data_IF_680006691630
#
_entry.id   IF_680006691630
#
_cell.length_a   1.000
_cell.length_b   1.000
_cell.length_c   1.000
_cell.angle_alpha   90.00
_cell.angle_beta   90.00
_cell.angle_gamma   90.00
#
_symmetry.space_group_name_H-M   'P 1'
#
loop_
_entity.id
_entity.type
_entity.pdbx_description
1 polymer ?
#
# COMPACT_ATOMS: atom_id res chain seq x y z
N UNK A 1 -63.07 15.21 -24.93
CA UNK A 1 -61.27 15.77 -24.43
C UNK A 1 -60.73 14.90 -23.66
N UNK A 2 -60.23 14.06 -24.14
CA UNK A 2 -59.28 12.59 -23.11
C UNK A 2 -58.45 13.38 -22.36
N UNK A 3 -58.52 13.47 -21.17
CA UNK A 3 -57.10 13.98 -20.39
C UNK A 3 -55.61 13.30 -20.31
N UNK A 4 -54.86 13.23 -21.22
CA UNK A 4 -53.33 12.62 -20.83
C UNK A 4 -53.16 12.65 -19.49
N UNK A 5 -53.39 11.85 -18.82
CA UNK A 5 -52.60 11.64 -17.33
C UNK A 5 -50.63 11.40 -17.91
N UNK A 6 -50.19 12.63 -17.42
CA UNK A 6 -49.01 12.64 -17.52
C UNK A 6 -48.42 11.40 -16.49
N UNK A 7 -47.66 10.68 -16.76
CA UNK A 7 -47.02 9.59 -16.35
C UNK A 7 -45.78 10.54 -15.46
N UNK A 8 -45.54 10.52 -14.00
CA UNK A 8 -44.08 10.64 -13.34
C UNK A 8 -43.02 10.29 -13.99
N UNK A 9 -42.13 10.70 -14.35
CA UNK A 9 -40.70 9.92 -14.29
C UNK A 9 -40.54 9.65 -13.38
N UNK A 10 -39.27 7.90 -13.87
CA UNK A 10 -38.80 7.23 -12.90
C UNK A 10 -38.16 7.75 -11.68
N UNK A 11 -38.06 7.83 -9.96
CA UNK A 11 -37.19 7.97 -9.20
C UNK A 11 -35.70 7.81 -10.08
N UNK A 12 -35.07 8.54 -10.20
CA UNK A 12 -33.59 8.91 -9.95
C UNK A 12 -33.17 7.85 -9.39
N UNK A 13 -31.88 7.07 -9.97
CA UNK A 13 -31.34 5.75 -8.98
C UNK A 13 -30.96 6.98 -7.76
N UNK A 14 -31.00 6.43 -6.72
CA UNK A 14 -30.80 6.92 -5.69
C UNK A 14 -29.15 6.96 -5.85
N UNK A 15 -28.31 8.01 -5.29
CA UNK A 15 -26.91 7.89 -5.58
C UNK A 15 -26.67 7.51 -4.74
N UNK A 16 -25.66 6.14 -4.60
CA UNK A 16 -24.78 5.27 -3.08
C UNK A 16 -24.77 6.20 -2.12
N UNK A 17 -24.64 6.44 -1.07
CA UNK A 17 -24.21 7.16 -0.46
C UNK A 17 -22.24 7.24 -0.08
N UNK A 18 -21.81 7.93 -0.40
CA UNK A 18 -20.59 8.08 -0.42
C UNK A 18 -20.02 7.33 0.59
N UNK A 19 -18.82 6.52 0.61
CA UNK A 19 -18.00 5.52 1.71
C UNK A 19 -17.83 6.36 2.94
N UNK A 20 -18.29 6.09 4.11
CA UNK A 20 -17.69 6.69 5.30
C UNK A 20 -16.38 6.58 5.23
N UNK A 21 -15.53 7.34 6.34
CA UNK A 21 -14.34 7.21 6.59
C UNK A 21 -13.80 5.45 7.20
N UNK A 22 -14.50 4.99 7.92
CA UNK A 22 -14.24 3.46 8.31
C UNK A 22 -14.65 2.49 7.20
N UNK A 23 -14.93 2.79 6.20
CA UNK A 23 -15.67 1.77 5.19
C UNK A 23 -14.27 2.29 3.80
N UNK A 24 -13.29 3.46 4.03
CA UNK A 24 -12.47 3.40 3.07
C UNK A 24 -11.37 3.23 3.83
N UNK A 25 -11.30 3.42 5.52
CA UNK A 25 -10.29 2.45 5.88
C UNK A 25 -9.80 1.04 5.70
N UNK A 26 -10.68 0.23 5.80
CA UNK A 26 -10.92 -0.80 5.78
C UNK A 26 -10.46 -1.18 4.02
N UNK A 27 -11.39 -0.62 3.41
CA UNK A 27 -11.00 -0.70 1.49
C UNK A 27 -9.90 -0.59 1.27
N UNK A 28 -9.13 0.51 1.84
CA UNK A 28 -7.46 0.80 1.48
C UNK A 28 -6.93 -0.50 2.04
N UNK A 29 -6.95 -1.09 3.30
CA UNK A 29 -5.79 -2.12 3.95
C UNK A 29 -6.47 -3.74 3.19
N UNK A 30 -7.68 -3.84 3.12
CA UNK A 30 -8.17 -4.57 2.56
C UNK A 30 -8.18 -4.92 0.88
N UNK A 31 -8.42 -3.60 0.20
CA UNK A 31 -7.77 -3.94 -0.80
C UNK A 31 -6.23 -3.90 -1.34
N UNK A 32 -5.59 -3.55 -0.70
CA UNK A 32 -3.96 -3.64 -0.86
C UNK A 32 -3.54 -5.46 -0.51
N UNK A 33 -4.63 -5.83 0.75
CA UNK A 33 -4.33 -7.41 0.41
C UNK A 33 -4.43 -8.26 -0.31
N UNK A 34 -6.01 -7.96 -0.99
CA UNK A 34 -6.66 -8.28 -1.99
C UNK A 34 -5.52 -8.21 -3.46
N UNK A 35 -5.30 -7.12 -3.95
CA UNK A 35 -4.38 -6.29 -5.00
C UNK A 35 -3.12 -7.68 -4.60
N UNK A 36 -2.77 -7.95 -3.77
CA UNK A 36 -1.26 -8.34 -3.15
C UNK A 36 -1.67 -9.97 -3.97
N UNK A 37 -2.15 -10.69 -2.91
CA UNK A 37 -2.65 -12.03 -3.12
C UNK A 37 -3.29 -12.74 -4.39
N UNK A 38 -3.92 -11.18 -5.32
CA UNK A 38 -3.96 -11.70 -7.32
C UNK A 38 -2.70 -11.40 -7.97
N UNK A 39 -1.93 -10.65 -7.76
CA UNK A 39 -0.76 -10.01 -8.05
C UNK A 39 0.51 -11.25 -7.83
N UNK A 40 0.73 -11.51 -6.73
CA UNK A 40 1.53 -13.25 -6.71
C UNK A 40 2.04 -13.73 -7.44
N UNK A 41 1.14 -14.68 -7.93
CA UNK A 41 0.79 -15.84 -8.71
C UNK A 41 1.64 -15.29 -10.25
N UNK A 42 1.69 -13.37 -10.31
CA UNK A 42 1.85 -13.05 -11.93
C UNK A 42 3.04 -12.29 -11.71
N UNK A 43 3.92 -12.95 -10.40
CA UNK A 43 5.10 -11.31 -10.00
C UNK A 43 6.17 -12.23 -11.04
N UNK A 44 7.30 -11.30 -11.15
CA UNK A 44 8.46 -11.61 -12.18
C UNK A 44 8.36 -11.96 -13.55
N UNK A 45 6.81 -12.45 -14.17
CA UNK A 45 6.47 -12.24 -15.22
C UNK A 45 6.04 -11.38 -16.11
N UNK A 46 6.25 -11.32 -17.48
CA UNK A 46 6.24 -10.60 -18.52
C UNK A 46 4.39 -10.71 -18.86
N UNK A 47 3.48 -9.84 -19.61
CA UNK A 47 2.66 -9.90 -20.00
C UNK A 47 2.13 -11.34 -20.80
N UNK A 48 2.98 -11.65 -21.38
CA UNK A 48 3.14 -12.59 -22.47
C UNK A 48 3.15 -14.23 -21.58
N UNK A 49 3.67 -13.90 -20.79
CA UNK A 49 3.85 -15.16 -19.82
C UNK A 49 2.45 -15.36 -19.01
N UNK A 50 1.69 -13.84 -18.43
CA UNK A 50 0.89 -14.23 -17.88
C UNK A 50 0.00 -14.55 -18.48
N UNK A 51 -0.55 -14.02 -20.41
CA UNK A 51 -1.17 -14.47 -21.33
C UNK A 51 -1.44 -15.78 -21.59
N UNK A 52 -0.06 -16.67 -22.10
CA UNK A 52 0.47 -18.36 -22.08
C UNK A 52 -0.30 -18.79 -20.60
N UNK A 53 -0.05 -18.58 -19.47
CA UNK A 53 -0.91 -19.49 -18.59
C UNK A 53 -2.25 -19.01 -18.06
N UNK A 54 -2.62 -17.82 -18.36
CA UNK A 54 -4.00 -18.22 -17.92
C UNK A 54 -4.99 -16.93 -18.51
N UNK A 55 -4.53 -16.78 -19.71
CA UNK A 55 -5.31 -15.47 -20.94
C UNK A 55 -4.83 -14.56 -19.64
N UNK A 56 -6.04 -13.51 -19.66
CA UNK A 56 -6.18 -12.83 -19.15
C UNK A 56 -6.19 -12.55 -17.53
N UNK A 57 -5.63 -12.35 -16.50
CA UNK A 57 -6.16 -12.22 -14.96
C UNK A 57 -7.58 -11.71 -14.94
N UNK A 58 -8.20 -12.33 -14.41
CA UNK A 58 -9.63 -11.82 -13.83
C UNK A 58 -10.06 -11.97 -12.54
N UNK A 59 -9.38 -12.91 -12.27
CA UNK A 59 -9.54 -13.11 -10.62
C UNK A 59 -8.38 -14.07 -10.36
N UNK A 60 -8.63 -14.49 -8.91
CA UNK A 60 -7.54 -15.26 -8.18
C UNK A 60 -7.54 -16.39 -8.68
N UNK A 61 -5.76 -16.90 -9.82
CA UNK A 61 -5.48 -18.00 -10.10
C UNK A 61 -4.84 -19.18 -9.52
N UNK A 62 -5.36 -19.30 -7.92
CA UNK A 62 -4.69 -20.05 -6.95
C UNK A 62 -5.68 -20.45 -6.41
N UNK A 63 -5.60 -21.45 -5.95
CA UNK A 63 -7.03 -21.99 -4.56
C UNK A 63 -7.08 -21.45 -3.07
N UNK A 64 -6.18 -21.01 -3.29
CA UNK A 64 -5.59 -20.69 -1.72
C UNK A 64 -4.76 -19.55 -1.76
N UNK A 65 -5.57 -18.00 -2.39
CA UNK A 65 -5.35 -16.82 -2.56
C UNK A 65 -4.77 -16.21 -1.03
N UNK A 66 -3.52 -15.74 -0.77
CA UNK A 66 -2.87 -15.21 0.58
C UNK A 66 -2.08 -13.71 -0.24
N UNK A 67 -2.46 -13.02 0.73
CA UNK A 67 -1.08 -12.10 0.69
C UNK A 67 -0.10 -12.47 0.86
N UNK A 68 1.04 -11.87 0.73
CA UNK A 68 2.65 -11.92 0.83
C UNK A 68 3.29 -11.22 1.96
N UNK A 69 4.62 -10.66 1.75
CA UNK A 69 5.35 -9.58 2.37
C UNK A 69 4.65 -8.63 2.51
N UNK A 70 3.97 -7.99 1.52
CA UNK A 70 3.75 -6.54 1.39
C UNK A 70 2.06 -6.79 2.19
N UNK A 71 1.12 -7.46 2.49
CA UNK A 71 0.02 -7.94 3.43
C UNK A 71 1.31 -7.30 5.05
N UNK A 72 1.77 -8.26 4.86
CA UNK A 72 2.42 -8.53 6.58
C UNK A 72 2.94 -7.33 7.24
N UNK A 73 4.24 -6.85 6.30
CA UNK A 73 4.71 -5.42 6.22
C UNK A 73 4.00 -3.99 6.86
N UNK A 74 2.66 -4.36 5.39
CA UNK A 74 1.46 -3.43 6.24
C UNK A 74 0.88 -3.58 7.56
N UNK A 75 0.56 -4.90 7.68
CA UNK A 75 0.04 -4.84 9.18
C UNK A 75 1.54 -4.47 10.54
N UNK A 76 2.27 -4.44 10.49
CA UNK A 76 3.58 -4.51 10.64
C UNK A 76 3.50 -3.02 11.38
N UNK A 77 3.81 -2.28 10.05
CA UNK A 77 3.70 -0.54 10.11
C UNK A 77 2.37 -0.15 10.41
N UNK A 78 0.85 -0.70 10.30
CA UNK A 78 -0.22 -0.08 11.23
C UNK A 78 -0.19 -0.15 12.32
N UNK A 79 0.16 -1.61 12.59
CA UNK A 79 0.30 -1.56 14.21
C UNK A 79 1.15 -0.64 15.15
N UNK A 80 2.61 -0.71 14.44
CA UNK A 80 3.05 0.34 15.13
C UNK A 80 2.83 1.59 15.15
N UNK A 81 2.28 2.15 14.02
CA UNK A 81 1.35 3.83 13.68
C UNK A 81 -0.04 3.97 15.02
N UNK A 82 -0.26 2.38 15.03
CA UNK A 82 -1.63 2.59 15.85
C UNK A 82 -0.85 3.13 17.80
N UNK A 83 0.22 2.07 17.64
CA UNK A 83 0.81 2.60 18.99
C UNK A 83 1.42 3.78 19.39
N UNK A 84 1.44 4.41 18.08
CA UNK A 84 2.72 5.27 18.50
C UNK A 84 2.31 6.81 17.87
N UNK A 85 1.01 6.93 16.63
CA UNK A 85 0.51 7.92 16.58
C UNK A 85 1.34 8.94 15.77
N UNK A 86 1.08 10.35 15.45
CA UNK A 86 1.82 11.19 15.01
C UNK A 86 3.20 11.56 16.03
N UNK A 87 3.32 10.60 17.03
CA UNK A 87 4.48 10.83 17.75
C UNK A 87 5.91 9.88 17.24
N UNK A 88 5.16 9.08 16.24
CA UNK A 88 6.29 8.09 15.73
C UNK A 88 7.45 8.85 15.29
N UNK A 89 8.91 8.27 16.18
CA UNK A 89 10.16 8.22 15.74
C UNK A 89 11.29 7.18 14.88
N UNK A 90 12.10 7.10 14.59
CA UNK A 90 13.06 6.76 14.08
C UNK A 90 13.17 5.38 15.18
N UNK A 91 13.48 6.06 16.32
CA UNK A 91 13.89 4.67 17.59
C UNK A 91 12.84 3.76 17.78
N UNK A 92 11.39 4.28 17.62
CA UNK A 92 10.86 3.73 17.85
C UNK A 92 10.35 2.63 16.61
N UNK A 93 10.67 2.72 15.12
CA UNK A 93 10.67 1.86 14.71
C UNK A 93 11.91 1.10 14.59
N UNK A 94 13.17 1.16 14.74
CA UNK A 94 14.00 0.01 15.37
C UNK A 94 13.74 -0.67 15.72
N UNK A 95 13.12 -0.13 17.24
CA UNK A 95 13.12 -0.91 18.01
C UNK A 95 11.63 -2.38 17.77
N UNK A 96 10.98 -1.37 17.05
CA UNK A 96 9.95 -2.70 16.64
C UNK A 96 10.54 -3.50 15.49
N UNK A 97 11.55 -3.16 14.95
CA UNK A 97 12.26 -3.96 13.89
C UNK A 97 13.71 -5.23 14.60
N UNK A 98 13.56 -4.70 15.57
CA UNK A 98 14.33 -5.93 16.21
C UNK A 98 13.49 -6.64 17.18
N UNK A 99 12.39 -5.99 18.03
CA UNK A 99 11.31 -6.74 18.48
C UNK A 99 10.86 -7.93 17.84
N UNK A 100 10.72 -7.11 17.09
CA UNK A 100 9.04 -8.31 16.18
C UNK A 100 9.87 -9.18 15.10
N UNK A 101 11.02 -8.93 14.40
CA UNK A 101 12.19 -9.11 13.31
C UNK A 101 13.44 -9.68 13.73
N UNK A 102 14.28 -8.51 13.64
CA UNK A 102 15.41 -8.81 13.48
C UNK A 102 16.40 -10.05 14.94
N UNK A 103 15.14 -10.06 15.89
CA UNK A 103 16.15 -10.50 16.93
C UNK A 103 15.57 -12.34 17.09
N UNK A 104 14.39 -12.45 16.30
CA UNK A 104 13.69 -13.38 16.80
C UNK A 104 14.60 -14.88 16.02
N UNK A 105 14.96 -15.79 17.04
CA UNK A 105 15.94 -17.09 16.56
C UNK A 105 15.15 -17.45 15.97
N UNK A 106 13.76 -17.49 15.02
CA UNK A 106 13.47 -18.35 13.89
C UNK A 106 13.95 -17.33 12.54
N UNK A 107 14.39 -18.52 12.39
CA UNK A 107 15.22 -18.77 11.36
C UNK A 107 14.78 -17.94 10.09
N UNK A 108 15.44 -18.19 8.46
CA UNK A 108 15.02 -17.41 7.04
C UNK A 108 14.07 -16.72 7.25
N UNK A 109 14.07 -15.31 6.62
CA UNK A 109 12.75 -14.73 6.33
C UNK A 109 12.47 -15.22 5.00
N UNK A 110 11.79 -15.82 4.98
CA UNK A 110 11.34 -16.75 3.98
C UNK A 110 9.89 -15.91 3.41
N UNK A 111 10.59 -15.05 1.75
CA UNK A 111 9.42 -14.13 1.17
C UNK A 111 10.09 -12.56 1.41
N UNK A 112 10.87 -12.42 2.21
CA UNK A 112 11.16 -11.28 2.87
C UNK A 112 12.17 -10.27 1.17
N UNK A 113 11.67 -9.16 1.04
CA UNK A 113 12.39 -8.57 0.06
C UNK A 113 13.75 -8.06 -0.02
N UNK A 114 14.25 -7.71 -0.84
CA UNK A 114 15.84 -7.73 -0.97
C UNK A 114 15.97 -6.49 0.37
N UNK A 115 15.47 -5.35 -0.15
CA UNK A 115 15.48 -4.09 1.03
C UNK A 115 15.48 -4.73 2.27
N UNK A 116 14.30 -6.05 2.92
CA UNK A 116 14.11 -5.95 4.38
C UNK A 116 15.22 -7.01 4.76
N UNK A 117 15.82 -8.05 3.66
CA UNK A 117 17.30 -8.84 3.73
C UNK A 117 18.51 -7.70 4.23
N UNK A 118 18.76 -6.56 3.52
CA UNK A 118 19.65 -5.78 3.72
C UNK A 118 19.68 -4.84 5.27
N UNK A 119 18.37 -4.49 5.52
CA UNK A 119 18.22 -3.74 6.83
C UNK A 119 18.49 -4.60 7.71
N UNK A 120 18.02 -6.22 7.77
CA UNK A 120 18.21 -6.72 8.55
C UNK A 120 19.59 -7.54 9.03
N UNK A 121 20.13 -7.58 8.16
CA UNK A 121 21.70 -7.84 8.27
C UNK A 121 23.07 -6.41 8.51
N UNK A 122 22.08 -5.28 8.82
CA UNK A 122 22.76 -4.04 9.47
C UNK A 122 22.44 -3.72 10.41
N UNK A 123 20.94 -4.00 10.95
CA UNK A 123 20.82 -4.02 12.13
C UNK A 123 21.20 -5.18 13.09
N UNK A 124 21.68 -6.26 12.67
CA UNK A 124 22.65 -7.23 13.50
C UNK A 124 23.71 -7.41 13.39
N UNK A 125 24.05 -6.16 12.61
CA UNK A 125 25.57 -5.91 12.94
C UNK A 125 26.11 -4.49 13.91
N UNK A 126 24.61 -4.54 14.31
CA UNK A 126 24.79 -2.63 15.02
C UNK A 126 24.56 -1.46 14.57
N UNK A 127 24.26 -1.94 13.49
CA UNK A 127 24.13 -0.49 12.46
C UNK A 127 22.43 -0.02 12.64
N UNK A 128 22.36 1.29 12.98
CA UNK A 128 20.89 2.09 13.38
C UNK A 128 20.69 2.93 12.46
N UNK A 129 19.39 3.21 12.39
CA UNK A 129 19.28 4.35 11.29
C UNK A 129 19.80 5.37 11.34
N UNK A 130 20.01 5.87 10.48
CA UNK A 130 19.84 5.49 9.10
C UNK A 130 20.62 4.97 8.57
N UNK A 131 21.83 4.48 9.03
CA UNK A 131 23.19 3.58 8.36
C UNK A 131 22.08 2.24 7.92
N UNK A 132 21.41 1.67 8.72
CA UNK A 132 20.86 0.08 8.35
C UNK A 132 20.15 0.48 7.26
N UNK A 133 19.70 1.58 6.67
CA UNK A 133 18.98 1.86 5.58
C UNK A 133 19.91 2.19 3.76
N UNK A 134 20.95 1.99 4.92
CA UNK A 134 22.74 2.56 3.71
C UNK A 134 22.51 0.35 2.98
N UNK A 135 22.29 0.06 2.21
CA UNK A 135 22.78 -0.83 1.08
C UNK A 135 22.08 -0.08 -0.34
N UNK A 136 22.40 -1.37 -1.08
CA UNK A 136 22.00 -1.92 -2.60
C UNK A 136 20.46 -1.56 -2.93
N UNK A 137 19.55 -1.81 -2.12
CA UNK A 137 18.33 -2.26 -2.28
C UNK A 137 17.58 -1.25 -1.46
N UNK A 138 18.07 -0.08 -1.46
CA UNK A 138 17.12 1.16 -0.35
C UNK A 138 16.57 1.77 -1.23
N UNK A 139 16.32 1.81 -2.78
CA UNK A 139 15.31 2.51 -3.23
C UNK A 139 14.59 1.30 -3.58
N UNK A 140 14.44 0.26 -3.58
CA UNK A 140 13.08 -0.50 -3.89
C UNK A 140 11.75 -0.08 -3.12
N UNK A 141 10.93 -1.18 -3.78
CA UNK A 141 9.39 -0.18 -3.81
C UNK A 141 8.62 -0.73 -2.10
N UNK A 142 9.41 -1.72 -1.16
CA UNK A 142 9.37 -2.20 -0.06
C UNK A 142 9.01 -1.49 1.23
N UNK A 143 8.99 -0.41 0.85
CA UNK A 143 8.34 0.94 1.41
C UNK A 143 7.04 0.82 1.08
N UNK A 144 6.86 1.41 -0.36
CA UNK A 144 5.66 1.68 -0.65
C UNK A 144 4.25 0.31 -0.78
N UNK A 145 4.92 -0.72 -0.76
CA UNK A 145 4.28 -2.00 -0.47
C UNK A 145 3.30 -1.95 1.28
N UNK A 146 3.81 -1.14 2.04
CA UNK A 146 3.40 -1.09 2.96
C UNK A 146 2.73 0.36 4.01
N UNK A 147 2.99 1.35 2.97
CA UNK A 147 2.74 2.93 2.75
C UNK A 147 1.38 2.75 2.97
N UNK A 148 0.49 1.97 3.04
CA UNK A 148 -1.12 2.47 3.00
C UNK A 148 -1.59 2.85 4.19
N UNK A 149 -1.41 2.18 5.35
CA UNK A 149 -1.54 2.59 6.97
C UNK A 149 -0.96 4.01 7.42
N UNK A 150 -0.05 4.53 6.72
CA UNK A 150 -0.16 5.74 6.67
C UNK A 150 -1.19 7.09 6.56
N UNK A 151 -1.33 6.50 5.27
CA UNK A 151 -2.42 7.56 4.70
C UNK A 151 -3.71 7.35 5.00
N UNK A 152 -4.42 5.98 5.34
CA UNK A 152 -5.64 5.86 6.78
C UNK A 152 -5.30 6.61 7.71
N UNK A 153 -4.32 6.16 8.80
CA UNK A 153 -4.28 6.79 10.23
C UNK A 153 -4.26 8.51 9.54
N UNK A 154 -3.65 9.05 8.29
CA UNK A 154 -3.06 10.68 8.24
C UNK A 154 -4.81 11.06 7.02
N UNK A 155 -6.05 10.82 7.34
CA UNK A 155 -6.90 10.84 6.26
C UNK A 155 -7.02 12.34 6.23
N UNK A 156 -6.96 12.58 4.55
CA UNK A 156 -7.31 14.36 4.38
C UNK A 156 -5.65 14.93 4.62
N UNK A 157 -4.55 14.38 5.22
CA UNK A 157 -3.28 15.15 5.45
C UNK A 157 -2.14 14.85 4.97
N UNK A 158 -2.07 15.07 3.72
CA UNK A 158 -0.97 14.14 2.54
C UNK A 158 0.10 14.44 2.92
N UNK A 159 0.73 15.43 3.74
CA UNK A 159 1.60 16.20 4.07
C UNK A 159 2.55 15.22 5.31
N UNK A 160 1.41 15.28 6.14
CA UNK A 160 1.43 14.00 7.44
C UNK A 160 1.37 12.92 7.62
N UNK A 161 1.19 11.99 6.43
CA UNK A 161 1.35 10.73 5.86
C UNK A 161 3.10 10.52 5.57
N UNK A 162 2.87 11.47 4.34
CA UNK A 162 4.61 11.62 3.67
C UNK A 162 5.51 11.80 4.79
N UNK A 163 5.27 12.57 5.87
CA UNK A 163 6.26 12.80 7.03
C UNK A 163 6.56 11.33 7.78
N UNK A 164 5.45 10.55 8.13
CA UNK A 164 5.57 9.52 8.95
C UNK A 164 5.73 8.33 8.47
N UNK A 165 5.43 8.22 6.89
CA UNK A 165 6.14 6.84 6.50
C UNK A 165 7.59 7.28 6.03
N UNK A 166 8.07 8.60 5.83
CA UNK A 166 9.30 8.36 5.69
C UNK A 166 10.16 8.39 6.57
N UNK A 167 9.99 8.41 8.14
CA UNK A 167 9.75 7.72 9.23
C UNK A 167 10.22 6.60 9.77
N UNK A 168 9.59 6.05 9.16
CA UNK A 168 9.11 4.29 9.22
C UNK A 168 9.93 4.00 8.12
N UNK A 169 10.53 4.28 7.09
CA UNK A 169 11.36 4.17 5.83
C UNK A 169 12.70 3.85 6.34
N UNK A 170 12.92 5.19 7.37
CA UNK A 170 14.30 5.72 7.56
C UNK A 170 15.19 4.40 8.15
N UNK A 171 15.04 3.11 8.50
CA UNK A 171 15.27 1.94 8.91
C UNK A 171 16.03 1.30 7.77
N UNK A 172 14.88 1.38 6.72
CA UNK A 172 14.82 0.26 5.94
C UNK A 172 15.53 0.85 4.51
N UNK A 173 15.18 2.11 4.37
CA UNK A 173 14.75 2.80 2.31
C UNK A 173 15.50 4.02 2.68
N UNK A 174 16.16 4.73 1.63
CA UNK A 174 16.87 5.91 1.56
C UNK A 174 16.06 6.45 -0.29
N UNK A 175 16.05 7.49 -0.01
CA UNK A 175 16.08 8.14 -2.08
C UNK A 175 14.51 8.25 -2.42
N UNK A 176 14.82 7.54 -3.44
CA UNK A 176 13.55 6.79 -4.11
C UNK A 176 13.02 5.71 -3.44
N UNK A 177 13.62 5.33 -3.03
CA UNK A 177 12.17 3.95 -1.75
C UNK A 177 11.55 4.98 -0.87
N UNK A 178 12.25 6.14 -0.15
CA UNK A 178 11.56 6.94 0.29
C UNK A 178 10.35 7.90 -0.34
N UNK A 179 10.96 7.84 -1.25
CA UNK A 179 9.82 8.90 -2.58
C UNK A 179 8.29 7.82 -2.54
N UNK A 180 9.07 6.60 -3.11
CA UNK A 180 8.06 5.92 -3.39
C UNK A 180 6.75 5.89 -2.05
N UNK A 181 7.62 5.70 -0.89
CA UNK A 181 6.40 5.52 0.25
C UNK A 181 5.88 6.47 0.56
N UNK A 182 6.29 7.53 0.31
CA UNK A 182 5.43 9.44 0.54
C UNK A 182 4.75 9.06 -0.25
N UNK A 183 4.91 9.17 -1.71
CA UNK A 183 3.82 9.07 -2.72
C UNK A 183 2.71 8.37 -2.63
N UNK A 184 2.81 6.83 -2.29
CA UNK A 184 1.73 6.20 -1.77
C UNK A 184 1.02 6.29 -0.58
N UNK A 185 1.60 6.99 0.64
CA UNK A 185 0.75 7.41 1.36
C UNK A 185 -0.15 8.85 1.40
N UNK A 186 0.30 9.73 1.23
CA UNK A 186 -0.04 11.02 0.51
C UNK A 186 -1.52 10.45 -0.37
N UNK A 187 -1.12 10.02 -1.66
CA UNK A 187 -2.13 9.43 -2.09
C UNK A 187 -3.59 9.05 -1.58
N UNK A 188 -3.25 8.02 -0.98
CA UNK A 188 -4.15 6.91 0.03
C UNK A 188 -4.66 8.09 0.87
N UNK A 189 -3.82 8.69 1.29
CA UNK A 189 -4.57 10.17 2.25
C UNK A 189 -5.52 10.89 1.58
N UNK A 190 -5.08 11.39 0.32
CA UNK A 190 -6.47 12.04 -0.09
C UNK A 190 -7.52 11.42 -0.52
N UNK A 191 -6.93 10.07 -1.28
CA UNK A 191 -8.18 9.18 -1.32
C UNK A 191 -9.47 9.02 -0.39
N UNK A 192 -8.42 8.57 1.09
CA UNK A 192 -9.27 8.79 2.47
C UNK A 192 -10.51 10.27 3.02
N UNK A 193 -9.87 10.83 1.98
CA UNK A 193 -10.79 12.40 2.21
C UNK A 193 -11.87 12.19 1.19
N UNK A 194 -12.00 11.43 0.42
CA UNK A 194 -12.77 11.77 -1.07
C UNK A 194 -12.37 12.37 -2.31
N UNK A 195 -11.33 12.44 -2.03
CA UNK A 195 -10.79 13.23 -3.50
C UNK A 195 -10.94 12.26 -4.99
N UNK A 196 -11.31 13.52 -5.92
CA UNK A 196 -10.91 12.48 -7.15
C UNK A 196 -9.55 12.48 -7.30
N UNK A 197 -9.48 11.18 -8.71
CA UNK A 197 -8.41 10.91 -9.11
C UNK A 197 -7.08 11.71 -9.50
N UNK A 198 -7.84 12.65 -10.07
CA UNK A 198 -6.74 13.52 -10.57
C UNK A 198 -6.21 14.43 -9.05
N UNK A 199 -6.97 14.24 -7.98
CA UNK A 199 -6.46 15.33 -6.67
C UNK A 199 -5.42 14.18 -5.81
N UNK A 200 -5.87 13.26 -6.12
CA UNK A 200 -5.14 12.37 -5.49
C UNK A 200 -3.59 11.84 -6.02
N UNK A 201 -3.65 11.78 -7.07
CA UNK A 201 -2.49 11.94 -7.86
C UNK A 201 -1.82 12.92 -7.42
N UNK A 202 -2.25 14.15 -8.07
CA UNK A 202 -1.40 15.32 -7.43
C UNK A 202 -1.06 15.52 -6.03
N UNK A 203 -1.64 15.16 -4.88
CA UNK A 203 -1.14 14.85 -3.50
C UNK A 203 0.21 13.97 -3.30
N UNK A 204 0.14 12.88 -4.19
CA UNK A 204 1.01 12.12 -4.29
C UNK A 204 2.63 12.47 -4.84
N UNK A 205 2.25 13.96 -5.93
CA UNK A 205 3.16 14.54 -6.30
C UNK A 205 3.73 15.75 -5.51
N UNK A 206 3.01 16.37 -4.69
CA UNK A 206 3.25 17.46 -4.34
C UNK A 206 4.45 17.50 -2.71
N UNK A 207 4.27 15.63 -2.56
CA UNK A 207 5.29 15.56 -1.15
C UNK A 207 6.65 14.81 -1.42
N UNK A 208 6.99 14.99 -3.03
CA UNK A 208 8.35 14.39 -3.28
C UNK A 208 8.91 15.42 -4.66
N UNK A 209 10.39 15.05 -4.49
CA UNK A 209 11.07 15.97 -5.09
C UNK A 209 10.62 16.02 -6.67
N UNK A 210 10.26 17.10 -7.28
CA UNK A 210 9.94 16.95 -8.73
C UNK A 210 10.79 16.45 -9.83
N UNK A 211 12.03 16.23 -9.50
CA UNK A 211 12.94 15.81 -10.45
C UNK A 211 13.28 14.67 -10.05
N UNK A 212 12.88 13.93 -8.87
CA UNK A 212 13.00 13.01 -8.44
C UNK A 212 12.48 11.77 -9.98
N UNK A 213 13.13 10.55 -9.70
CA UNK A 213 12.97 9.09 -10.50
C UNK A 213 11.54 8.69 -10.33
N UNK A 214 11.03 8.48 -9.08
CA UNK A 214 9.88 8.51 -8.65
C UNK A 214 8.49 9.14 -9.25
N UNK A 215 8.73 10.84 -9.39
CA UNK A 215 7.96 11.45 -9.66
C UNK A 215 7.98 11.86 -11.14
N UNK A 216 8.96 11.84 -12.25
CA UNK A 216 8.86 11.79 -13.61
C UNK A 216 8.23 10.28 -13.91
N UNK A 217 8.69 9.22 -13.02
CA UNK A 217 8.15 8.08 -13.67
C UNK A 217 6.35 8.16 -13.52
N UNK A 218 5.87 8.76 -12.51
CA UNK A 218 4.93 8.61 -12.15
C UNK A 218 3.96 9.42 -13.02
N UNK A 219 4.64 10.47 -13.50
CA UNK A 219 4.35 11.60 -14.68
C UNK A 219 3.80 10.85 -15.65
N UNK A 220 4.87 10.39 -16.23
CA UNK A 220 4.82 9.53 -17.51
C UNK A 220 3.78 8.51 -17.76
N UNK A 221 3.30 7.82 -16.58
CA UNK A 221 2.42 6.65 -16.28
C UNK A 221 0.99 7.08 -16.52
N UNK A 222 0.80 8.55 -15.65
CA UNK A 222 -0.04 9.19 -15.44
C UNK A 222 -0.89 9.64 -16.87
N UNK A 223 0.28 10.29 -17.50
CA UNK A 223 -0.18 11.04 -19.31
C UNK A 223 -0.16 10.08 -19.79
N UNK A 224 -0.42 9.19 -19.87
CA UNK A 224 -0.32 7.70 -21.07
C UNK A 224 -1.64 6.89 -20.64
N UNK A 225 -2.57 7.02 -18.94
CA UNK A 225 -3.66 6.12 -18.71
C UNK A 225 -4.32 5.86 -19.43
N UNK A 226 -5.06 7.24 -20.34
CA UNK A 226 -6.10 6.92 -20.94
C UNK A 226 -6.14 6.28 -22.25
N UNK A 227 -4.83 5.36 -22.16
CA UNK A 227 -4.36 4.90 -23.78
C UNK A 227 -4.35 3.11 -23.18
N UNK A 228 -4.63 3.54 -21.79
CA UNK A 228 -4.49 1.60 -21.01
C UNK A 228 -3.16 0.98 -20.65
N UNK A 229 -3.60 -0.05 -20.24
CA UNK A 229 -2.63 -1.24 -19.32
C UNK A 229 -1.59 -0.80 -20.40
N UNK A 230 -1.29 -1.16 -21.48
CA UNK A 230 0.09 -1.25 -22.69
C UNK A 230 0.70 -0.12 -22.75
N UNK A 231 0.06 1.04 -22.62
CA UNK A 231 0.80 2.26 -22.75
C UNK A 231 1.38 2.82 -21.79
N UNK A 232 0.64 2.49 -19.90
CA UNK A 232 1.53 2.93 -19.01
C UNK A 232 2.32 2.34 -19.13
N UNK A 233 2.55 0.44 -19.15
CA UNK A 233 3.78 -0.74 -19.16
C UNK A 233 4.61 0.18 -19.94
N UNK A 234 4.59 0.33 -21.12
CA UNK A 234 5.33 1.15 -22.18
C UNK A 234 6.40 2.23 -21.53
N UNK A 235 5.35 2.80 -20.73
CA UNK A 235 6.06 4.50 -20.81
C UNK A 235 7.09 4.32 -19.38
N UNK A 236 6.73 3.18 -18.41
CA UNK A 236 7.55 2.98 -17.02
C UNK A 236 8.08 2.00 -17.18
N UNK A 237 8.41 0.84 -17.66
CA UNK A 237 9.08 -0.44 -17.51
C UNK A 237 10.31 0.18 -18.81
N UNK A 238 11.80 -0.42 -17.77
CA UNK A 238 12.73 0.10 -18.59
C UNK A 238 13.09 -1.67 -19.42
N UNK A 239 13.41 -1.27 -20.64
CA UNK A 239 13.91 -2.46 -21.23
C UNK A 239 15.23 -3.06 -20.59
N UNK A 240 15.34 -3.95 -20.57
CA UNK A 240 16.70 -4.76 -19.97
C UNK A 240 17.13 -4.53 -18.57
N UNK A 241 16.70 -3.75 -18.19
CA UNK A 241 16.49 -3.61 -16.43
C UNK A 241 16.24 -5.13 -15.69
N UNK A 242 17.43 -5.66 -14.79
CA UNK A 242 16.90 -6.64 -14.21
C UNK A 242 16.08 -7.15 -13.59
N UNK A 243 16.07 -5.78 -12.22
CA UNK A 243 14.99 -5.31 -11.33
C UNK A 243 13.83 -5.46 -11.33
N UNK A 244 12.70 -6.23 -10.74
CA UNK A 244 11.21 -5.49 -10.99
C UNK A 244 11.26 -4.94 -9.39
N UNK A 245 11.57 -5.20 -8.47
CA UNK A 245 11.18 -4.42 -7.25
C UNK A 245 11.98 -2.72 -6.78
N UNK A 246 11.78 -1.85 -8.00
CA UNK A 246 11.97 -0.66 -8.05
C UNK A 246 10.98 0.37 -7.43
N UNK A 247 10.76 1.07 -6.58
CA UNK A 247 9.81 2.45 -6.09
C UNK A 247 9.71 3.16 -7.63
N UNK A 248 10.38 3.70 -8.16
CA UNK A 248 10.24 4.25 -9.60
C UNK A 248 9.33 3.64 -10.35
N UNK A 249 9.52 2.50 -10.59
CA UNK A 249 8.56 1.58 -11.30
C UNK A 249 7.42 1.20 -11.03
N UNK A 250 7.03 0.25 -9.45
CA UNK A 250 6.05 -0.09 -9.42
C UNK A 250 4.72 0.99 -8.82
N UNK A 251 5.64 2.08 -8.22
CA UNK A 251 4.63 3.12 -7.40
C UNK A 251 4.09 3.46 -8.70
N UNK A 252 4.78 4.16 -10.21
CA UNK A 252 4.06 4.73 -11.37
C UNK A 252 3.55 4.07 -12.12
N UNK A 253 3.62 2.21 -11.97
CA UNK A 253 2.74 1.67 -12.33
C UNK A 253 1.26 0.99 -12.05
N UNK A 254 1.64 1.34 -10.51
CA UNK A 254 0.30 1.73 -9.45
C UNK A 254 -0.46 2.52 -9.72
N UNK A 255 -0.13 3.59 -9.46
CA UNK A 255 -0.99 5.05 -9.97
C UNK A 255 -1.67 4.90 -11.35
N UNK A 256 -0.88 4.71 -12.49
CA UNK A 256 -0.83 4.26 -13.94
C UNK A 256 -2.44 3.60 -13.52
N UNK A 257 -1.85 2.15 -13.26
CA UNK A 257 -3.15 1.41 -13.67
C UNK A 257 -4.55 2.01 -12.32
N UNK A 258 -4.26 2.58 -11.39
CA UNK A 258 -5.36 3.46 -10.49
C UNK A 258 -5.75 4.57 -11.58
N UNK A 259 -5.54 5.09 -12.02
CA UNK A 259 -5.62 6.04 -13.16
C UNK A 259 -6.09 5.82 -14.77
N UNK A 260 -5.93 4.94 -15.06
CA UNK A 260 -6.45 4.11 -15.94
C UNK A 260 -7.77 3.20 -15.80
N UNK A 261 -8.28 3.20 -14.82
CA UNK A 261 -9.45 2.76 -14.32
C UNK A 261 -10.03 3.68 -13.26
N UNK A 262 -9.63 4.80 -14.05
CA UNK A 262 -10.21 6.00 -12.87
C UNK A 262 -11.24 5.97 -11.28
N UNK A 263 -10.32 4.95 -10.67
CA UNK A 263 -10.33 4.42 -9.19
C UNK A 263 -10.96 3.76 -9.24
N UNK A 264 -11.70 2.67 -10.68
CA UNK A 264 -12.44 1.51 -10.08
C UNK A 264 -11.70 0.61 -9.72
N UNK A 265 -11.45 -0.32 -8.15
CA UNK A 265 -11.06 -1.00 -7.12
C UNK A 265 -10.77 -2.23 -8.85
N UNK A 266 -11.72 -3.10 -9.04
CA UNK A 266 -11.45 -4.32 -9.97
C UNK A 266 -10.83 -4.31 -11.29
N UNK A 267 -11.23 -2.94 -11.93
CA UNK A 267 -10.17 -2.41 -13.26
C UNK A 267 -8.94 -2.38 -12.74
N UNK A 268 -8.93 -1.23 -11.44
CA UNK A 268 -6.99 -0.65 -11.10
C UNK A 268 -5.99 -1.99 -11.11
N UNK A 269 -6.83 -2.92 -9.96
CA UNK A 269 -5.67 -4.06 -9.46
C UNK A 269 -5.31 -4.96 -10.51
N UNK A 270 -6.88 -5.16 -11.68
CA UNK A 270 -6.35 -6.64 -12.87
C UNK A 270 -5.34 -5.53 -13.49
N UNK A 271 -5.81 -4.13 -14.01
CA UNK A 271 -4.93 -3.20 -14.33
C UNK A 271 -3.31 -3.65 -14.35
N UNK A 272 -2.99 -3.65 -13.23
CA UNK A 272 -1.68 -3.71 -12.53
C UNK A 272 -1.23 -4.98 -12.37
N UNK A 273 -2.52 -6.25 -11.77
CA UNK A 273 -1.78 -7.74 -12.08
C UNK A 273 -1.35 -8.24 -13.49
N UNK A 274 -1.93 -7.36 -14.75
CA UNK A 274 -1.73 -8.08 -15.65
C UNK A 274 0.00 -7.23 -16.78
N UNK A 275 0.17 -6.07 -16.09
CA UNK A 275 0.92 -5.30 -16.35
C UNK A 275 2.27 -6.50 -16.38
N UNK A 276 2.35 -7.17 -15.59
CA UNK A 276 3.57 -8.18 -14.43
C UNK A 276 4.62 -7.32 -13.84
N UNK A 277 5.70 -7.65 -14.01
CA UNK A 277 6.88 -7.00 -13.10
C UNK A 277 6.57 -7.38 -11.76
N UNK A 278 7.19 -6.88 -10.90
CA UNK A 278 6.38 -6.86 -9.08
C UNK A 278 4.70 -6.33 -9.39
N UNK A 279 4.56 -7.17 -9.93
CA UNK A 279 2.81 -7.11 -9.94
C UNK A 279 2.02 -7.46 -8.80
N UNK A 280 2.42 -7.89 -7.46
CA UNK A 280 1.94 -8.12 -6.15
C UNK A 280 2.02 -6.88 -5.76
N UNK A 281 3.27 -6.41 -5.37
CA UNK A 281 2.99 -4.69 -4.72
C UNK A 281 2.50 -3.58 -6.33
N UNK A 282 2.50 -3.78 -7.20
CA UNK A 282 1.76 -3.08 -8.20
C UNK A 282 0.43 -2.96 -7.81
N UNK A 283 -0.14 -4.27 -7.54
CA UNK A 283 -1.49 -4.13 -7.50
C UNK A 283 -1.70 -4.14 -6.16
N UNK A 284 -0.95 -4.43 -5.04
CA UNK A 284 -1.65 -4.20 -3.62
C UNK A 284 -1.60 -2.39 -3.54
N UNK A 285 -0.46 -1.59 -4.11
CA UNK A 285 -0.38 -0.50 -4.21
C UNK A 285 -1.79 0.28 -4.59
N UNK A 286 -1.98 -0.17 -6.22
CA UNK A 286 -3.17 0.31 -7.28
C UNK A 286 -4.43 -0.28 -5.68
N UNK A 287 -4.75 -0.90 -5.62
CA UNK A 287 -5.79 -2.00 -3.98
C UNK A 287 -6.05 -0.80 -3.61
N UNK A 288 -4.73 -0.31 -2.56
CA UNK A 288 -4.70 0.59 -1.46
C UNK A 288 -5.62 1.23 -1.86
N UNK A 289 -5.09 2.11 -3.01
CA UNK A 289 -5.64 3.46 -3.69
C UNK A 289 -7.08 3.66 -4.13
N UNK A 290 -7.28 2.76 -4.78
CA UNK A 290 -8.70 2.40 -5.32
C UNK A 290 -9.72 1.98 -4.02
N UNK A 291 -9.29 1.00 -3.32
CA UNK A 291 -10.06 1.01 -2.06
C UNK A 291 -10.11 2.05 -0.81
N UNK A 292 -9.53 2.77 -1.01
CA UNK A 292 -9.53 4.41 -0.27
C UNK A 292 -10.46 5.14 -1.17
N UNK A 293 -10.71 5.14 -1.92
CA UNK A 293 -12.03 6.12 -3.02
C UNK A 293 -12.81 5.38 -3.00
N UNK A 294 -13.17 3.98 -3.09
CA UNK A 294 -14.12 3.54 -3.22
C UNK A 294 -14.63 2.88 -2.00
N UNK A 295 -14.22 2.21 -0.98
CA UNK A 295 -14.70 1.74 0.26
C UNK A 295 -14.44 0.04 0.59
N UNK A 296 -14.30 0.04 0.94
CA UNK A 296 -14.57 -1.42 1.19
C UNK A 296 -15.85 -2.29 0.25
N UNK A 297 -17.03 -1.67 0.72
CA UNK A 297 -18.27 -2.53 -0.46
C UNK A 297 -17.79 -2.50 -2.06
N UNK A 298 -17.01 -1.29 -2.53
CA UNK A 298 -16.27 -2.13 -3.82
C UNK A 298 -15.60 -3.17 -4.46
N UNK A 299 -14.98 -3.70 -3.40
CA UNK A 299 -14.39 -5.03 -3.18
C UNK A 299 -14.98 -6.05 -3.66
N UNK A 300 -15.44 -6.62 -4.88
CA UNK A 300 -15.84 -8.25 -5.13
C UNK A 300 -15.85 -8.88 -3.71
N UNK A 301 -17.05 -8.95 -3.50
CA UNK A 301 -17.46 -10.21 -2.36
C UNK A 301 -16.48 -11.09 -2.05
N UNK A 302 -16.98 -11.96 -3.00
CA UNK A 302 -15.97 -13.17 -3.14
C UNK A 302 -13.92 -13.43 -3.12
N UNK A 303 -13.68 -11.95 -3.53
CA UNK A 303 -12.32 -11.22 -3.55
C UNK A 303 -12.60 -10.95 -1.74
N UNK A 304 -12.71 -10.02 -1.71
CA UNK A 304 -13.06 -10.00 0.26
C UNK A 304 -12.85 -11.19 0.96
N UNK A 305 -13.51 -12.08 0.89
CA UNK A 305 -13.97 -13.58 1.49
C UNK A 305 -13.26 -14.18 1.47
N UNK A 306 -12.08 -14.38 0.59
CA UNK A 306 -11.30 -15.07 0.35
C UNK A 306 -9.89 -14.50 1.32
N UNK A 307 -9.64 -13.82 1.73
CA UNK A 307 -8.79 -12.61 2.10
C UNK A 307 -8.87 -12.87 3.91
N UNK A 308 -8.66 -13.75 4.38
CA UNK A 308 -8.71 -14.28 6.03
C UNK A 308 -7.06 -13.84 6.82
N UNK A 309 -7.19 -14.16 7.65
CA UNK A 309 -5.94 -13.69 8.76
C UNK A 309 -4.43 -13.93 8.52
N UNK A 310 -3.56 -13.42 8.07
CA UNK A 310 -2.58 -13.47 7.43
C UNK A 310 -1.84 -14.90 8.55
N UNK A 311 -0.90 -15.75 7.47
CA UNK A 311 -0.11 -16.65 7.89
C UNK A 311 1.28 -16.39 8.68
N UNK A 312 1.80 -15.28 8.70
CA UNK A 312 3.04 -15.06 9.07
C UNK A 312 3.92 -15.70 8.65
N UNK A 313 4.15 -15.88 7.40
CA UNK A 313 5.05 -16.84 6.75
C UNK A 313 6.30 -15.68 6.14
N UNK A 314 6.28 -14.21 6.53
CA UNK A 314 7.10 -13.68 5.97
C UNK A 314 7.73 -12.77 7.82
N UNK A 315 6.53 -12.27 8.18
CA UNK A 315 6.26 -12.09 9.50
C UNK A 315 5.52 -12.91 10.43
N UNK A 316 6.26 -13.61 11.01
CA UNK A 316 5.71 -14.85 12.04
C UNK A 316 4.96 -13.70 13.48
N UNK A 317 5.53 -12.74 13.36
CA UNK A 317 4.67 -11.96 14.49
C UNK A 317 3.68 -11.46 14.26
N UNK A 318 3.17 -11.51 13.02
CA UNK A 318 1.98 -10.94 12.58
C UNK A 318 0.98 -12.02 12.17
N UNK A 319 0.79 -13.35 12.20
CA UNK A 319 0.61 -14.52 12.59
C UNK A 319 -0.91 -14.46 13.13
N UNK A 320 -2.22 -14.21 12.39
CA UNK A 320 -3.14 -14.60 12.64
C UNK A 320 -3.96 -13.31 13.08
N UNK A 321 -3.19 -11.94 12.35
CA UNK A 321 -3.68 -10.52 12.39
C UNK A 321 -4.40 -10.29 10.96
N UNK A 322 -5.29 -9.88 11.39
CA UNK A 322 -6.41 -9.48 10.03
C UNK A 322 -6.38 -7.95 9.68
N UNK A 323 -6.11 -7.45 8.06
CA UNK A 323 -6.39 -6.27 7.65
C UNK A 323 -7.07 -5.29 8.10
N UNK A 324 -8.72 -5.77 8.22
CA UNK A 324 -9.40 -4.76 8.97
C UNK A 324 -9.61 -4.63 10.10
N UNK A 325 -8.91 -5.78 10.85
CA UNK A 325 -8.71 -4.85 12.36
C UNK A 325 -7.70 -3.73 12.61
N UNK A 326 -6.59 -3.97 11.80
CA UNK A 326 -5.70 -2.94 11.70
C UNK A 326 -6.39 -2.17 10.76
N UNK A 327 -6.84 -1.94 9.84
CA UNK A 327 -7.75 -0.31 9.26
C UNK A 327 -8.55 0.40 10.29
N UNK A 328 -9.29 -0.42 11.46
CA UNK A 328 -10.27 0.18 12.32
C UNK A 328 -9.35 0.62 13.61
N UNK A 329 -8.20 0.16 13.88
CA UNK A 329 -7.45 0.60 15.21
C UNK A 329 -6.28 2.00 14.55
N UNK A 330 -6.30 2.04 12.91
CA UNK A 330 -5.53 3.71 12.38
C UNK A 330 -7.01 4.69 12.46
N UNK A 331 -8.16 4.75 12.52
CA UNK A 331 -8.80 5.68 12.34
C UNK A 331 -9.48 5.77 14.37
N UNK A 332 -9.31 5.02 15.24
CA UNK A 332 -9.45 5.61 16.35
C UNK A 332 -8.65 6.62 16.59
N UNK A 333 -9.88 7.75 17.34
CA UNK A 333 -8.58 8.34 18.13
C UNK A 333 -8.10 7.86 19.44
N UNK A 334 -6.64 8.27 19.07
CA UNK A 334 -5.38 8.03 19.60
C UNK A 334 -6.07 8.28 21.04
N UNK A 335 -6.10 7.38 21.94
CA UNK A 335 -6.24 8.19 23.57
C UNK A 335 -4.84 8.73 23.98
N UNK A 336 -4.65 9.77 24.56
CA UNK A 336 -3.36 10.52 24.94
C UNK A 336 -2.64 8.94 25.66
N UNK A 337 -1.64 8.60 25.61
CA UNK A 337 -0.98 7.82 26.54
C UNK A 337 -1.45 8.48 28.29
N UNK A 338 -1.80 7.70 28.93
CA UNK A 338 -1.99 8.17 30.22
C UNK A 338 -0.33 8.02 30.77
N UNK A 339 0.38 9.29 30.80
CA UNK A 339 1.13 9.24 31.88
C UNK A 339 1.60 8.18 33.31
N UNK A 340 1.75 7.18 33.06
CA UNK A 340 1.81 6.76 34.60
C UNK A 340 2.93 7.36 35.33
N UNK A 341 2.15 7.70 36.64
CA UNK A 341 2.88 9.08 37.36
C UNK A 341 4.29 8.11 37.90
N UNK A 342 5.38 8.87 37.50
CA UNK A 342 6.39 7.68 37.81
C UNK A 342 6.54 6.80 39.75
N UNK A 343 6.71 5.96 39.78
CA UNK A 343 6.88 5.54 41.23
C UNK A 343 7.76 6.47 41.96
N UNK A 344 7.20 6.61 43.16
CA UNK A 344 7.61 7.49 44.18
C UNK A 344 8.72 6.89 45.12
N UNK A 345 9.87 7.04 44.75
CA UNK A 345 11.03 6.75 45.34
C UNK A 345 10.59 6.92 47.17
N UNK A 346 9.90 6.22 47.93
CA UNK A 346 10.38 5.87 49.44
C UNK A 346 11.68 6.23 49.80
N UNK A 347 12.44 7.03 50.03
CA UNK A 347 13.89 6.97 50.35
C UNK A 347 14.06 6.43 52.27
N UNK A 348 14.68 6.13 52.64
CA UNK A 348 14.70 4.85 53.92
C UNK A 348 14.55 6.18 55.07
#
# INVERSE_FOLDING_TARGET
MASTACTPPPPLPSSAAAPGLRDRARGALLGLAVGDALGAPAENLKPSEIRARWGRVTGFVTDEPQGTDDTEYALFSGLLLARHGSALTPAHVEAAWHEWIADRAEGTFRGAGFSERGTLENLRRGLAAPVSAQHRHAWSDGLAMRAAPFGVFAAGRPGEAARLVAIDGSVSHEGEGIHGGQAVAAGVAAAMAGAPVPVVIAAALAVIPEDSWTARSLRRAVAVAHRGERAVRSAVVIGGYPWTDLAPEAVALAFGAYATADGDFREAVLTAVNMGRDADTTAAVAGALAGATQGAAAIPPHWAAAIGPVRGRCLPSMAGRRVVEVADLLIQPTEPAVSSPPPTLRLP
#
